data_IF_953420252028
#
_entry.id   IF_953420252028
#
_cell.length_a   1.000
_cell.length_b   1.000
_cell.length_c   1.000
_cell.angle_alpha   90.00
_cell.angle_beta   90.00
_cell.angle_gamma   90.00
#
_symmetry.space_group_name_H-M   'P 1'
#
loop_
_entity.id
_entity.type
_entity.pdbx_description
1 polymer ?
#
# COMPACT_ATOMS: atom_id res chain seq x y z
N UNK A 1 9.98 -7.73 -18.25
CA UNK A 1 8.52 -7.19 -17.52
C UNK A 1 7.35 -8.01 -17.57
N UNK A 2 7.33 -9.30 -17.39
CA UNK A 2 6.04 -9.85 -17.61
C UNK A 2 5.89 -10.66 -16.14
N UNK A 3 6.38 -10.59 -15.26
CA UNK A 3 6.47 -10.76 -14.09
C UNK A 3 5.70 -9.89 -13.03
N UNK A 4 6.06 -8.46 -13.34
CA UNK A 4 5.96 -7.01 -12.51
C UNK A 4 4.36 -7.60 -11.68
N UNK A 5 3.64 -7.53 -12.50
CA UNK A 5 2.07 -7.54 -12.29
C UNK A 5 1.75 -8.40 -11.40
N UNK A 6 1.90 -9.82 -12.48
CA UNK A 6 1.64 -10.68 -11.47
C UNK A 6 2.58 -11.19 -9.77
N UNK A 7 3.35 -10.25 -9.48
CA UNK A 7 4.04 -10.73 -8.64
C UNK A 7 3.43 -8.89 -7.34
N UNK A 8 3.14 -7.97 -8.22
CA UNK A 8 2.19 -7.14 -7.23
C UNK A 8 1.27 -7.50 -7.32
N UNK A 9 0.21 -8.46 -7.46
CA UNK A 9 -1.23 -8.62 -7.02
C UNK A 9 -0.79 -9.92 -6.17
N UNK A 10 -0.14 -10.42 -6.24
CA UNK A 10 0.22 -11.38 -5.19
C UNK A 10 0.88 -10.89 -4.20
N UNK A 11 1.85 -9.90 -3.63
CA UNK A 11 2.08 -9.19 -2.88
C UNK A 11 1.54 -8.34 -2.13
N UNK A 12 0.73 -7.50 -3.37
CA UNK A 12 -0.41 -6.88 -2.39
C UNK A 12 -1.59 -7.28 -1.48
N UNK A 13 -2.06 -8.70 -2.21
CA UNK A 13 -3.20 -9.73 -1.40
C UNK A 13 -2.43 -9.75 0.01
N UNK A 14 -1.24 -10.52 0.15
CA UNK A 14 -0.28 -11.14 1.00
C UNK A 14 -0.21 -9.92 1.92
N UNK A 15 0.05 -9.05 1.76
CA UNK A 15 0.71 -7.49 2.46
C UNK A 15 -0.99 -6.77 3.51
N UNK A 16 -1.99 -7.30 2.30
CA UNK A 16 -3.58 -6.67 2.63
C UNK A 16 -3.89 -7.88 3.83
N UNK A 17 -3.88 -8.89 3.88
CA UNK A 17 -3.93 -9.89 4.83
C UNK A 17 -3.54 -9.85 5.96
N UNK A 18 -2.24 -9.46 6.02
CA UNK A 18 -0.88 -9.50 6.93
C UNK A 18 -1.50 -8.35 7.73
N UNK A 19 -1.88 -7.22 6.94
CA UNK A 19 -1.98 -5.74 7.42
C UNK A 19 -3.60 -5.94 8.47
N UNK A 20 -4.49 -6.85 7.94
CA UNK A 20 -5.27 -7.39 8.79
C UNK A 20 -5.02 -7.95 9.90
N UNK A 21 -4.57 -8.82 10.11
CA UNK A 21 -3.99 -9.82 11.04
C UNK A 21 -3.51 -9.11 12.15
N UNK A 22 -2.44 -7.98 12.01
CA UNK A 22 -1.80 -7.36 12.55
C UNK A 22 -2.19 -6.30 12.90
N UNK A 23 -3.27 -5.61 12.14
CA UNK A 23 -4.53 -4.72 12.92
C UNK A 23 -5.46 -5.35 13.87
N UNK A 24 -5.88 -6.14 13.72
CA UNK A 24 -6.87 -6.84 14.46
C UNK A 24 -5.92 -7.19 15.75
N UNK A 25 -4.72 -8.09 15.61
CA UNK A 25 -3.65 -7.98 16.84
C UNK A 25 -3.44 -6.62 17.46
N UNK A 26 -3.02 -5.58 17.23
CA UNK A 26 -2.83 -4.11 17.59
C UNK A 26 -4.21 -3.98 19.06
N UNK A 27 -5.42 -4.58 18.21
CA UNK A 27 -6.68 -4.09 18.79
C UNK A 27 -6.87 -4.84 19.79
N UNK A 28 -6.78 -6.03 19.74
CA UNK A 28 -7.14 -7.37 20.75
C UNK A 28 -5.86 -7.43 21.79
N UNK A 29 -4.79 -7.71 21.22
CA UNK A 29 -3.58 -7.71 21.79
C UNK A 29 -2.41 -6.49 21.88
N UNK A 30 -2.41 -5.29 22.14
CA UNK A 30 -1.94 -4.31 21.79
C UNK A 30 -0.18 -4.23 22.70
N UNK A 31 -0.74 -5.08 23.72
CA UNK A 31 1.20 -5.29 24.77
C UNK A 31 1.74 -6.59 23.74
N UNK A 32 1.31 -7.26 23.48
CA UNK A 32 1.96 -8.22 22.50
C UNK A 32 2.60 -7.71 21.09
N UNK A 33 1.46 -6.76 20.08
CA UNK A 33 1.79 -5.96 19.32
C UNK A 33 2.78 -4.98 19.67
N UNK A 34 2.70 -4.11 20.53
CA UNK A 34 4.05 -3.55 20.62
C UNK A 34 5.21 -4.11 20.85
N UNK A 35 5.94 -5.43 21.47
CA UNK A 35 6.62 -6.02 21.74
C UNK A 35 7.24 -6.65 20.56
N UNK A 36 6.21 -7.01 19.37
CA UNK A 36 6.63 -7.71 18.46
C UNK A 36 7.41 -6.03 17.56
N UNK A 37 7.44 -5.15 17.49
CA UNK A 37 7.64 -3.56 17.08
C UNK A 37 8.86 -3.28 17.90
N UNK A 38 9.11 -3.64 18.96
CA UNK A 38 10.41 -3.55 19.83
C UNK A 38 10.53 -2.18 20.42
N UNK A 39 8.83 -1.97 21.23
CA UNK A 39 8.12 -0.86 22.09
C UNK A 39 7.25 -1.68 23.27
N UNK A 40 8.12 -2.21 23.94
CA UNK A 40 7.61 -2.76 25.22
C UNK A 40 6.89 -1.56 26.03
N UNK A 41 5.33 -1.37 26.41
CA UNK A 41 4.94 -0.99 26.71
C UNK A 41 5.27 -1.18 28.37
N UNK A 42 5.84 -1.75 29.22
CA UNK A 42 6.26 -2.61 30.48
C UNK A 42 6.36 -1.11 31.33
N UNK A 43 5.74 -1.10 32.23
CA UNK A 43 5.74 0.13 33.11
C UNK A 43 7.28 -0.28 34.10
N UNK A 44 8.11 0.28 33.32
CA UNK A 44 9.05 0.50 34.74
C UNK A 44 8.77 0.67 36.04
N UNK A 45 8.93 -0.08 37.20
CA UNK A 45 8.82 0.09 38.68
C UNK A 45 9.78 1.31 38.98
N UNK A 46 9.37 2.15 39.34
CA UNK A 46 10.03 3.92 39.11
C UNK A 46 8.64 4.64 40.58
N UNK A 47 9.47 4.92 41.73
CA UNK A 47 8.87 5.09 42.89
C UNK A 47 7.11 6.35 42.68
N UNK A 48 6.45 5.99 43.58
CA UNK A 48 5.22 6.43 43.71
C UNK A 48 4.56 7.80 43.02
N UNK A 49 5.77 8.92 43.30
CA UNK A 49 5.08 10.12 42.46
C UNK A 49 5.36 10.20 40.54
N UNK A 50 6.02 8.85 39.86
CA UNK A 50 6.56 8.47 38.80
C UNK A 50 5.30 7.72 38.44
N UNK A 51 4.30 6.89 39.21
CA UNK A 51 3.44 6.07 38.70
C UNK A 51 1.91 6.80 37.93
N UNK A 52 1.78 7.93 38.57
CA UNK A 52 0.97 8.81 37.05
C UNK A 52 1.17 9.21 35.99
N UNK A 53 2.76 9.60 36.00
CA UNK A 53 3.28 9.84 34.73
C UNK A 53 3.89 8.38 33.81
N UNK A 54 3.86 7.64 34.68
CA UNK A 54 3.75 5.72 34.05
C UNK A 54 2.64 5.46 33.49
N UNK A 55 1.56 5.70 34.08
CA UNK A 55 -0.13 5.35 33.98
C UNK A 55 -0.54 5.96 32.71
N UNK A 56 0.03 7.21 32.66
CA UNK A 56 -0.59 8.19 31.43
C UNK A 56 0.24 7.47 30.10
N UNK A 57 1.35 7.79 30.36
CA UNK A 57 2.57 7.34 29.15
C UNK A 57 1.96 5.52 28.64
N UNK A 58 1.47 4.88 29.38
CA UNK A 58 1.00 3.56 29.49
C UNK A 58 -0.14 3.81 28.80
N UNK A 59 -1.24 4.65 29.20
CA UNK A 59 -2.70 4.73 28.16
C UNK A 59 -2.15 5.65 27.25
N UNK A 60 -1.41 6.36 26.78
CA UNK A 60 -0.98 7.08 25.24
C UNK A 60 -1.00 6.10 24.62
N UNK A 61 0.42 4.93 25.30
CA UNK A 61 0.88 3.93 23.97
C UNK A 61 -0.02 2.77 23.61
N UNK A 62 -1.14 2.52 24.49
CA UNK A 62 -1.80 1.65 24.12
C UNK A 62 -2.90 2.95 23.11
N UNK A 63 -3.05 3.67 23.39
CA UNK A 63 -3.88 4.92 22.43
C UNK A 63 -3.11 4.68 21.07
N UNK A 64 -1.80 4.88 20.84
CA UNK A 64 -1.27 4.82 19.91
C UNK A 64 -1.13 3.27 19.17
N UNK A 65 -0.94 2.54 19.92
CA UNK A 65 -1.32 1.15 18.98
C UNK A 65 -2.22 0.94 18.37
N UNK A 66 -3.39 1.14 19.49
CA UNK A 66 -4.66 1.09 18.76
C UNK A 66 -4.77 1.98 17.19
N UNK A 67 -4.63 3.00 17.33
CA UNK A 67 -4.56 3.74 15.98
C UNK A 67 -3.49 3.86 15.13
N UNK A 68 -2.24 2.87 15.03
CA UNK A 68 -1.50 2.04 14.54
C UNK A 68 -2.44 0.62 13.89
N UNK A 69 -3.22 -0.09 14.81
CA UNK A 69 -3.60 -1.10 14.32
C UNK A 69 -5.33 -0.92 13.26
N UNK A 70 -5.95 -0.03 13.80
CA UNK A 70 -7.01 0.53 12.69
C UNK A 70 -6.68 1.09 11.42
N UNK A 71 -5.51 2.11 11.46
CA UNK A 71 -4.07 2.14 10.26
C UNK A 71 -3.89 0.81 9.28
N UNK A 72 -3.81 0.13 9.67
CA UNK A 72 -3.56 -1.63 9.12
C UNK A 72 -4.95 -2.31 8.43
N UNK A 73 -5.63 -2.36 9.87
CA UNK A 73 -7.13 -2.59 9.14
C UNK A 73 -7.67 -1.99 7.90
N UNK A 74 -7.49 -0.85 7.75
CA UNK A 74 -8.27 -0.07 6.72
C UNK A 74 -7.43 -0.07 5.90
N UNK A 75 -5.67 0.05 5.92
CA UNK A 75 -5.11 -0.26 4.33
C UNK A 75 -5.40 -1.84 4.46
N UNK A 76 -5.46 -2.52 4.65
CA UNK A 76 -5.74 -4.51 4.18
C UNK A 76 -7.17 -4.25 3.22
N UNK A 77 -7.86 -3.86 4.40
CA UNK A 77 -9.70 -3.81 3.72
C UNK A 77 -9.66 -2.72 2.46
N UNK A 78 -8.73 -1.65 2.45
CA UNK A 78 -9.00 -0.82 1.39
C UNK A 78 -8.45 -1.42 0.07
N UNK A 79 -7.06 -1.94 0.36
CA UNK A 79 -6.53 -2.83 -0.85
C UNK A 79 -7.25 -3.94 -1.27
N UNK A 80 -7.90 -4.80 -0.36
CA UNK A 80 -8.56 -6.43 -0.53
C UNK A 80 -9.83 -5.71 -1.42
N UNK A 81 -10.89 -4.91 -1.30
CA UNK A 81 -11.83 -3.85 -1.90
C UNK A 81 -11.48 -3.87 -3.30
N UNK A 82 -10.45 -3.07 -3.42
CA UNK A 82 -10.04 -3.13 -4.94
C UNK A 82 -9.22 -3.55 -5.63
N UNK A 83 -8.33 -4.92 -4.46
CA UNK A 83 -8.36 -6.23 -6.04
C UNK A 83 -9.34 -7.04 -5.93
N UNK A 84 -10.25 -6.94 -5.32
CA UNK A 84 -11.85 -7.83 -5.41
C UNK A 84 -12.48 -7.04 -6.61
N UNK A 85 -12.94 -5.46 -6.49
CA UNK A 85 -12.98 -4.94 -7.83
C UNK A 85 -12.08 -4.75 -8.93
N UNK A 86 -11.21 -5.65 -9.33
CA UNK A 86 -9.88 -5.63 -10.40
C UNK A 86 -9.48 -4.61 -10.24
N UNK A 87 -9.82 -3.24 -9.53
CA UNK A 87 -9.23 -2.41 -9.42
C UNK A 87 -7.67 -1.85 -8.96
N UNK A 88 -6.52 -2.74 -9.65
CA UNK A 88 -5.48 -3.06 -9.55
C UNK A 88 -4.63 -1.74 -9.64
N UNK A 89 -4.85 -0.56 -10.55
CA UNK A 89 -4.21 0.69 -10.60
C UNK A 89 -4.00 1.38 -9.17
N UNK A 90 -5.62 1.25 -8.64
CA UNK A 90 -5.79 2.24 -7.50
C UNK A 90 -5.41 1.51 -6.32
N UNK A 91 -5.22 0.14 -5.96
CA UNK A 91 -4.70 -0.87 -5.15
C UNK A 91 -3.08 -0.23 -5.10
N UNK A 92 -2.78 0.09 -6.48
CA UNK A 92 -0.84 0.42 -6.82
C UNK A 92 -0.44 1.41 -5.91
N UNK A 93 -1.64 2.66 -6.40
CA UNK A 93 -1.14 3.73 -6.01
C UNK A 93 -1.52 4.16 -4.42
N UNK A 94 -2.36 3.87 -4.25
CA UNK A 94 -2.86 3.38 -2.43
C UNK A 94 -1.56 2.63 -1.82
N UNK A 95 -0.90 1.69 -2.26
CA UNK A 95 0.47 0.89 -1.63
C UNK A 95 1.07 1.73 -1.53
N UNK A 96 1.43 2.37 -3.01
CA UNK A 96 2.92 2.95 -3.08
C UNK A 96 2.77 4.36 -2.34
N UNK A 97 1.57 5.12 -2.02
CA UNK A 97 1.59 6.27 -0.59
C UNK A 97 1.75 5.68 0.51
N UNK A 98 0.84 4.78 0.99
CA UNK A 98 1.41 4.42 2.39
C UNK A 98 2.20 3.55 2.95
N UNK A 99 3.06 3.07 1.79
CA UNK A 99 4.31 2.26 1.44
C UNK A 99 5.45 3.33 1.89
N UNK A 100 5.18 4.62 1.10
CA UNK A 100 6.39 5.71 1.40
C UNK A 100 5.65 6.69 3.03
N UNK A 101 4.52 6.85 2.87
CA UNK A 101 4.38 7.57 4.42
C UNK A 101 4.60 6.95 5.40
N UNK A 102 3.75 5.90 5.20
CA UNK A 102 3.48 5.05 6.66
C UNK A 102 5.16 4.58 6.81
N UNK A 103 5.56 4.00 5.84
CA UNK A 103 6.68 3.54 6.48
C UNK A 103 8.06 4.64 7.07
N UNK A 104 8.08 5.58 5.75
CA UNK A 104 8.54 6.48 6.03
C UNK A 104 8.62 7.68 7.03
N UNK A 105 7.18 7.66 7.73
CA UNK A 105 7.21 8.28 9.17
C UNK A 105 7.47 7.19 10.12
N UNK A 106 7.45 6.37 10.39
CA UNK A 106 7.26 5.18 11.18
C UNK A 106 9.15 5.20 11.22
N UNK A 107 9.95 5.36 10.35
CA UNK A 107 11.22 5.19 10.25
C UNK A 107 11.80 5.74 10.45
N UNK A 108 11.29 6.84 10.35
CA UNK A 108 11.80 8.52 10.75
C UNK A 108 11.80 8.77 12.29
N UNK A 109 10.45 7.82 12.87
CA UNK A 109 10.22 8.81 14.57
C UNK A 109 11.25 7.25 15.45
N UNK A 110 11.30 6.54 14.64
CA UNK A 110 12.13 5.14 15.23
C UNK A 110 13.64 5.47 15.34
N UNK A 111 14.32 6.25 14.35
CA UNK A 111 15.57 6.28 13.96
C UNK A 111 15.67 7.74 15.02
N UNK A 112 14.86 8.57 15.24
CA UNK A 112 14.79 9.57 16.00
C UNK A 112 14.88 9.15 17.70
N UNK A 113 14.24 8.02 18.02
CA UNK A 113 14.03 7.30 19.42
C UNK A 113 15.06 6.85 20.19
N UNK A 114 16.23 6.58 18.61
CA UNK A 114 17.42 6.24 18.96
C UNK A 114 17.85 4.57 18.17
N UNK A 115 16.58 3.68 17.76
CA UNK A 115 16.35 2.53 17.19
C UNK A 115 16.80 2.32 15.59
N UNK A 116 17.62 2.97 15.44
CA UNK A 116 18.06 3.13 13.70
C UNK A 116 17.73 1.85 13.20
N UNK A 117 18.60 0.88 13.70
CA UNK A 117 18.08 -0.40 13.09
C UNK A 117 16.96 -0.80 12.84
N UNK A 118 16.03 -0.69 13.81
CA UNK A 118 14.47 -1.02 13.95
C UNK A 118 13.70 0.23 13.18
N UNK A 119 14.27 1.15 13.19
CA UNK A 119 13.85 2.40 11.69
C UNK A 119 13.99 1.96 10.51
N UNK A 120 15.39 1.17 10.36
CA UNK A 120 15.55 1.05 9.25
C UNK A 120 14.68 -0.50 8.23
N UNK A 121 14.08 -1.56 9.43
CA UNK A 121 13.80 -2.38 9.20
C UNK A 121 11.99 -2.21 9.01
N UNK A 122 11.52 -1.24 9.16
CA UNK A 122 10.44 -0.66 8.55
C UNK A 122 10.88 -0.12 7.37
N UNK A 123 11.58 1.00 7.48
CA UNK A 123 11.65 1.64 6.04
C UNK A 123 11.84 1.40 4.52
N UNK A 124 12.35 -0.20 4.66
CA UNK A 124 12.57 -0.91 3.50
C UNK A 124 11.86 -1.72 3.21
N UNK A 125 11.01 -2.41 3.64
CA UNK A 125 10.19 -3.12 3.32
C UNK A 125 9.44 -2.44 2.78
N UNK A 126 8.64 -1.27 3.28
CA UNK A 126 7.56 -0.04 2.97
C UNK A 126 8.13 0.38 1.43
N UNK A 127 9.51 0.62 1.51
CA UNK A 127 9.54 1.23 0.10
C UNK A 127 9.79 0.36 -1.35
N UNK A 128 10.20 -0.75 -0.80
CA UNK A 128 10.26 -2.40 -1.68
C UNK A 128 8.50 -2.15 -2.22
N UNK A 129 7.43 -2.36 -1.30
CA UNK A 129 6.45 -2.14 -1.52
C UNK A 129 5.81 -1.35 -2.38
N UNK A 130 6.47 0.41 -2.26
CA UNK A 130 5.69 1.38 -3.09
C UNK A 130 6.46 1.15 -4.18
N UNK A 131 7.63 1.03 -4.05
CA UNK A 131 7.99 0.85 -5.77
C UNK A 131 7.87 0.28 -6.76
N UNK A 132 7.18 -1.29 -5.90
CA UNK A 132 6.46 -2.06 -6.38
C UNK A 132 4.74 -1.79 -7.38
N UNK A 133 4.47 -1.21 -6.12
CA UNK A 133 3.16 -0.32 -7.03
C UNK A 133 3.07 0.50 -7.55
N UNK A 134 4.13 1.69 -7.41
CA UNK A 134 4.48 2.52 -8.42
C UNK A 134 4.76 1.66 -9.81
N UNK A 135 5.48 0.84 -10.09
CA UNK A 135 5.69 0.24 -11.41
C UNK A 135 4.73 -0.57 -12.11
N UNK A 136 4.27 -0.87 -10.95
CA UNK A 136 2.58 -1.74 -11.16
C UNK A 136 1.58 -0.77 -12.55
N UNK A 137 1.38 0.45 -11.38
CA UNK A 137 0.89 1.56 -12.26
C UNK A 137 1.20 1.93 -13.39
N UNK A 138 2.33 2.22 -13.80
CA UNK A 138 3.59 2.82 -14.34
C UNK A 138 3.14 1.68 -15.60
N UNK A 139 3.24 0.44 -15.66
CA UNK A 139 3.19 -0.01 -16.50
C UNK A 139 1.86 -0.67 -16.99
N UNK A 140 0.67 -0.67 -16.35
CA UNK A 140 -0.78 -0.32 -16.36
C UNK A 140 -1.05 0.85 -17.37
N UNK A 141 -0.72 2.00 -16.95
CA UNK A 141 -0.81 3.24 -17.66
C UNK A 141 -0.11 3.27 -18.86
N UNK A 142 1.02 2.81 -19.40
CA UNK A 142 1.68 2.34 -20.58
C UNK A 142 0.92 1.56 -21.68
N UNK A 143 0.75 0.29 -20.90
CA UNK A 143 -0.39 -1.05 -21.56
C UNK A 143 -1.69 -0.42 -22.18
N UNK A 144 -2.61 0.46 -21.56
CA UNK A 144 -3.37 1.37 -22.00
C UNK A 144 -3.24 1.82 -23.04
N UNK A 145 -2.26 3.02 -22.83
CA UNK A 145 -1.69 4.15 -24.04
C UNK A 145 -1.47 2.97 -24.98
N UNK A 146 -0.61 2.01 -25.42
CA UNK A 146 -0.43 1.28 -26.68
C UNK A 146 -1.88 0.66 -27.34
N UNK A 147 -2.62 0.24 -25.57
CA UNK A 147 -4.28 -0.60 -26.86
C UNK A 147 -4.99 1.01 -27.49
N UNK A 148 -4.80 2.11 -26.87
CA UNK A 148 -5.40 3.72 -27.02
C UNK A 148 -4.77 3.74 -28.42
N UNK A 149 -3.52 3.47 -28.58
CA UNK A 149 -2.64 3.76 -30.04
C UNK A 149 -3.18 3.01 -31.17
N UNK A 150 -3.21 1.61 -30.85
CA UNK A 150 -3.80 0.15 -31.71
C UNK A 150 -4.81 0.90 -32.15
N UNK A 151 -5.94 1.22 -31.16
CA UNK A 151 -7.81 1.20 -31.68
C UNK A 151 -7.95 2.68 -32.37
N UNK A 152 -6.75 3.57 -32.07
CA UNK A 152 -6.98 4.60 -33.11
C UNK A 152 -6.38 4.55 -34.30
N UNK A 153 -5.41 3.70 -34.69
CA UNK A 153 -5.00 3.17 -35.72
C UNK A 153 -5.86 2.45 -36.68
N UNK A 154 -6.56 1.63 -36.22
CA UNK A 154 -7.57 1.25 -36.70
C UNK A 154 -8.95 1.68 -37.48
N UNK A 155 -9.14 2.84 -36.35
CA UNK A 155 -10.17 3.97 -37.10
C UNK A 155 -10.32 4.41 -37.94
N UNK A 156 -8.57 5.13 -38.25
CA UNK A 156 -7.79 5.71 -39.25
C UNK A 156 -7.35 4.99 -40.84
N UNK A 157 -7.68 3.46 -40.73
CA UNK A 157 -7.60 2.59 -41.87
C UNK A 157 -8.80 2.43 -42.57
N UNK A 158 -9.96 2.35 -41.46
CA UNK A 158 -11.54 2.07 -41.91
C UNK A 158 -12.04 3.40 -42.41
N UNK A 159 -11.69 4.71 -42.65
CA UNK A 159 -12.07 5.94 -43.08
C UNK A 159 -11.55 6.43 -44.36
N UNK A 160 -10.54 6.27 -44.90
CA UNK A 160 -9.74 6.89 -46.14
C UNK A 160 -9.43 5.81 -47.12
N UNK A 161 -10.50 4.94 -47.94
CA UNK A 161 -10.81 5.11 -49.03
C UNK A 161 -11.59 5.78 -50.28
N UNK A 162 -11.41 6.74 -50.36
CA UNK A 162 -12.61 7.65 -51.38
C UNK A 162 -12.50 6.75 -52.57
N UNK A 163 -13.54 6.33 -53.17
CA UNK A 163 -14.60 6.86 -54.20
C UNK A 163 -13.54 5.17 -55.17
N UNK A 164 -14.36 4.10 -55.05
CA UNK A 164 -14.71 3.07 -56.36
C UNK A 164 -15.87 2.76 -56.30
N UNK A 165 -17.01 3.36 -56.12
CA UNK A 165 -18.13 3.22 -56.06
C UNK A 165 -19.22 3.69 -56.93
N UNK A 166 -18.35 4.28 -57.88
CA UNK A 166 -19.91 5.36 -58.99
C UNK A 166 -18.59 5.47 -60.31
N UNK A 167 -18.61 4.00 -60.87
CA UNK A 167 -18.51 3.86 -62.38
C UNK A 167 -18.55 2.27 -62.95
N UNK A 168 -19.59 1.98 -62.22
CA UNK A 168 -20.76 1.20 -63.50
C UNK A 168 -22.31 2.00 -63.23
N UNK A 169 -22.62 2.29 -64.71
CA UNK A 169 -23.87 2.85 -64.98
C UNK A 169 -24.21 2.58 -66.34
N UNK A 170 -25.07 1.45 -66.63
CA UNK A 170 -25.20 0.56 -67.81
C UNK A 170 -27.08 1.23 -67.11
N UNK A 171 -27.30 1.58 -68.16
CA UNK A 171 -28.83 1.54 -68.87
C UNK A 171 -28.44 1.80 -70.74
#
# INVERSE_FOLDING_TARGET
MDYIIPTYKWVSVTFAMLSLGTGIQALVDPIGFSKSFGMPLEPTPSDDDNRKIGSQQHGLAKSYVSLMGVRQLGTGITILIFAYQGKWAEAGTILALIGFLVAGTDGYHLARAGGASKGLFHAIPGACIAGLGAAAVYMGVVSQSHLNFFKQGTHNVAGDVPGLGSIIGLS
#
